data_IF_136798541052
#
_entry.id   IF_136798541052
#
_cell.length_a   1.000
_cell.length_b   1.000
_cell.length_c   1.000
_cell.angle_alpha   90.00
_cell.angle_beta   90.00
_cell.angle_gamma   90.00
#
_symmetry.space_group_name_H-M   'P 1'
#
loop_
_entity.id
_entity.type
_entity.pdbx_description
1 polymer ?
#
# COMPACT_ATOMS: atom_id res chain seq x y z
N UNK A 1 -29.55 -3.54 23.30
CA UNK A 1 -29.97 -2.41 23.70
C UNK A 1 -29.02 -1.44 22.72
N UNK A 2 -29.72 -1.25 21.43
CA UNK A 2 -28.97 -0.13 20.45
C UNK A 2 -29.16 1.55 21.21
N UNK A 3 -27.76 2.19 21.27
CA UNK A 3 -27.58 3.18 20.93
C UNK A 3 -26.79 3.51 19.89
N UNK A 4 -27.45 4.66 19.25
CA UNK A 4 -27.11 5.74 18.34
C UNK A 4 -26.53 6.61 18.53
N UNK A 5 -25.39 7.21 18.08
CA UNK A 5 -24.71 8.36 18.04
C UNK A 5 -24.54 9.10 17.60
N UNK A 6 -25.37 10.42 17.17
CA UNK A 6 -24.93 11.54 16.30
C UNK A 6 -23.62 12.74 16.52
N UNK A 7 -23.08 13.05 15.23
CA UNK A 7 -22.01 14.38 15.72
C UNK A 7 -20.95 13.77 16.15
N UNK A 8 -20.56 12.65 16.53
CA UNK A 8 -19.26 12.00 16.39
C UNK A 8 -18.29 12.64 16.54
N UNK A 9 -17.16 13.17 17.63
CA UNK A 9 -15.70 13.51 16.64
C UNK A 9 -14.93 12.15 16.53
N UNK A 10 -13.87 12.45 16.11
CA UNK A 10 -13.06 11.41 15.52
C UNK A 10 -12.01 11.13 17.35
N UNK A 11 -12.02 11.24 18.19
CA UNK A 11 -11.70 10.92 19.54
C UNK A 11 -12.57 10.00 20.13
N UNK A 12 -14.07 10.02 19.79
CA UNK A 12 -14.96 9.20 20.63
C UNK A 12 -15.13 8.12 19.39
N UNK A 13 -14.86 8.14 18.03
CA UNK A 13 -14.96 6.87 17.15
C UNK A 13 -13.95 5.59 17.59
N UNK A 14 -12.28 6.87 17.62
CA UNK A 14 -11.17 5.40 18.08
C UNK A 14 -11.91 4.99 19.00
N UNK A 15 -12.20 5.35 20.33
CA UNK A 15 -12.66 5.03 22.08
C UNK A 15 -13.44 3.61 21.20
N UNK A 16 -14.65 3.86 20.60
CA UNK A 16 -15.60 2.90 19.40
C UNK A 16 -15.32 2.04 19.00
N UNK A 17 -14.03 2.26 18.62
CA UNK A 17 -13.19 1.38 17.81
C UNK A 17 -12.59 0.22 18.66
N UNK A 18 -11.84 0.47 19.53
CA UNK A 18 -11.23 0.38 20.75
C UNK A 18 -12.40 -0.98 21.15
N UNK A 19 -13.37 -0.42 21.46
CA UNK A 19 -14.18 -1.57 22.29
C UNK A 19 -14.62 -2.36 21.79
N UNK A 20 -14.79 -2.50 20.28
CA UNK A 20 -14.75 -3.61 19.54
C UNK A 20 -13.91 -4.51 19.65
N UNK A 21 -12.23 -4.69 19.82
CA UNK A 21 -11.31 -5.24 20.36
C UNK A 21 -11.71 -5.82 21.47
N UNK A 22 -12.41 -5.46 22.55
CA UNK A 22 -12.92 -5.79 23.76
C UNK A 22 -13.99 -6.89 23.85
N UNK A 23 -15.01 -6.54 23.25
CA UNK A 23 -16.05 -7.08 23.23
C UNK A 23 -16.58 -7.35 21.74
N UNK A 24 -16.72 -8.96 21.24
CA UNK A 24 -16.56 -9.41 19.98
C UNK A 24 -18.14 -9.59 19.23
N UNK A 25 -18.95 -8.71 20.28
CA UNK A 25 -20.40 -9.05 19.99
C UNK A 25 -20.71 -8.13 19.63
N UNK A 26 -20.06 -6.72 20.10
CA UNK A 26 -20.45 -5.34 19.27
C UNK A 26 -20.23 -5.37 17.99
N UNK A 27 -21.25 -4.50 17.76
CA UNK A 27 -22.24 -4.47 16.16
C UNK A 27 -22.30 -3.00 16.09
N UNK A 28 -20.81 -2.01 15.80
CA UNK A 28 -20.75 -0.58 15.29
C UNK A 28 -21.40 -0.82 13.75
N UNK A 29 -21.93 -0.04 13.08
CA UNK A 29 -22.96 0.16 12.20
C UNK A 29 -22.48 1.85 11.80
N UNK A 30 -21.62 2.31 11.16
CA UNK A 30 -21.23 3.57 10.97
C UNK A 30 -22.01 3.93 9.41
N UNK A 31 -23.55 4.74 9.81
CA UNK A 31 -24.30 5.35 8.60
C UNK A 31 -23.30 6.44 8.05
N UNK A 32 -22.58 6.54 7.77
CA UNK A 32 -22.08 7.77 7.03
C UNK A 32 -21.48 7.28 6.10
N UNK A 33 -20.74 8.68 5.11
CA UNK A 33 -19.97 8.34 3.86
C UNK A 33 -18.85 7.42 4.05
N UNK A 34 -18.53 6.80 3.59
CA UNK A 34 -17.29 5.85 3.86
C UNK A 34 -16.02 7.04 4.08
N UNK A 35 -15.59 6.86 5.04
CA UNK A 35 -14.32 7.94 5.12
C UNK A 35 -13.23 8.08 4.05
N UNK A 36 -13.06 9.30 3.79
CA UNK A 36 -12.41 9.30 2.10
C UNK A 36 -11.13 8.86 2.37
N UNK A 37 -10.23 8.76 3.54
CA UNK A 37 -8.96 8.22 3.57
C UNK A 37 -8.78 7.07 3.42
N UNK A 38 -10.17 6.11 4.04
CA UNK A 38 -10.14 4.53 3.94
C UNK A 38 -10.20 4.22 2.13
N UNK A 39 -10.53 5.14 1.63
CA UNK A 39 -10.78 5.12 0.14
C UNK A 39 -9.78 5.39 -0.64
N UNK A 40 -8.76 6.07 -0.03
CA UNK A 40 -7.75 6.18 -0.71
C UNK A 40 -6.32 5.18 -0.37
N UNK A 41 -6.77 4.51 1.36
CA UNK A 41 -6.24 3.09 1.30
C UNK A 41 -5.99 2.27 0.03
N UNK A 42 -7.17 1.90 -0.58
CA UNK A 42 -7.45 0.79 -1.36
C UNK A 42 -7.09 1.56 -2.76
N UNK A 43 -6.68 2.91 -2.62
CA UNK A 43 -6.17 3.35 -4.43
C UNK A 43 -5.09 2.17 -4.60
N UNK A 44 -5.36 1.69 -6.01
CA UNK A 44 -3.98 1.03 -6.44
C UNK A 44 -4.35 2.17 -7.68
N UNK A 45 -3.18 2.50 -8.57
CA UNK A 45 -2.86 3.06 -9.66
C UNK A 45 -2.94 1.65 -10.65
N UNK A 46 -4.37 1.82 -11.92
CA UNK A 46 -3.84 0.99 -13.12
C UNK A 46 -2.62 1.21 -13.19
N UNK A 47 -1.73 -0.09 -13.28
CA UNK A 47 -0.67 -0.28 -13.89
C UNK A 47 -0.89 -0.83 -15.07
N UNK A 48 0.46 -0.53 -16.08
CA UNK A 48 0.39 -1.16 -17.33
C UNK A 48 1.25 -2.62 -17.24
N UNK A 49 0.78 -3.21 -18.42
CA UNK A 49 1.67 -4.32 -18.05
C UNK A 49 3.43 -4.14 -18.30
N UNK A 50 3.90 -3.00 -18.78
CA UNK A 50 5.20 -3.12 -18.78
C UNK A 50 5.41 -2.60 -16.87
N UNK A 51 5.11 -1.92 -16.73
CA UNK A 51 4.73 -1.60 -14.85
C UNK A 51 4.92 -3.04 -14.27
N UNK A 52 4.10 -3.68 -14.76
CA UNK A 52 3.80 -5.10 -13.91
C UNK A 52 4.99 -5.78 -13.66
N UNK A 53 6.22 -5.94 -15.35
CA UNK A 53 6.70 -6.56 -15.40
C UNK A 53 8.35 -5.64 -15.03
N UNK A 54 8.54 -4.59 -14.83
CA UNK A 54 9.24 -3.90 -14.41
C UNK A 54 9.28 -4.36 -12.60
N UNK A 55 8.46 -4.55 -11.92
CA UNK A 55 8.04 -4.25 -10.42
C UNK A 55 8.71 -5.62 -10.30
N UNK A 56 8.63 -6.78 -11.32
CA UNK A 56 8.90 -8.07 -10.82
C UNK A 56 10.45 -8.45 -11.23
N UNK A 57 10.65 -7.74 -12.45
CA UNK A 57 12.06 -7.82 -12.36
C UNK A 57 12.52 -7.12 -11.40
N UNK A 58 12.12 -6.11 -10.74
CA UNK A 58 12.39 -5.32 -9.72
C UNK A 58 12.58 -6.36 -8.23
N UNK A 59 11.26 -7.26 -7.98
CA UNK A 59 11.57 -8.17 -6.90
C UNK A 59 12.80 -8.94 -7.21
N UNK A 60 12.71 -9.54 -8.19
CA UNK A 60 13.83 -10.83 -8.79
C UNK A 60 15.32 -10.04 -8.52
N UNK A 61 15.83 -9.11 -8.51
CA UNK A 61 16.82 -8.04 -8.48
C UNK A 61 17.55 -8.08 -7.18
N UNK A 62 16.37 -7.36 -6.36
CA UNK A 62 16.25 -7.38 -4.65
C UNK A 62 16.48 -9.11 -3.97
N UNK A 63 15.93 -9.65 -4.65
CA UNK A 63 15.60 -11.01 -3.68
C UNK A 63 17.17 -11.81 -4.46
N UNK A 64 18.03 -11.40 -5.17
CA UNK A 64 19.38 -12.27 -5.76
C UNK A 64 20.48 -11.37 -6.63
N UNK A 65 20.62 -10.02 -5.76
CA UNK A 65 21.47 -9.31 -6.50
C UNK A 65 22.43 -9.15 -6.84
N UNK A 66 23.32 -10.81 -6.43
CA UNK A 66 24.30 -11.12 -6.57
C UNK A 66 24.24 -11.65 -8.52
N UNK A 67 22.96 -12.17 -8.54
CA UNK A 67 22.85 -12.28 -10.30
C UNK A 67 22.88 -11.11 -11.52
N UNK A 68 22.92 -10.17 -10.62
CA UNK A 68 22.43 -9.16 -11.55
C UNK A 68 23.76 -7.81 -11.63
N UNK A 69 24.15 -7.14 -13.10
CA UNK A 69 24.93 -6.54 -12.95
C UNK A 69 25.10 -5.21 -12.14
N UNK A 70 25.76 -4.94 -11.37
CA UNK A 70 26.00 -3.58 -10.41
C UNK A 70 27.04 -2.80 -11.10
N UNK A 71 26.87 -1.21 -11.72
CA UNK A 71 27.41 0.13 -12.14
C UNK A 71 28.08 0.61 -11.27
N UNK A 72 29.22 1.16 -10.97
CA UNK A 72 29.94 2.04 -9.87
C UNK A 72 30.17 3.30 -10.90
N UNK A 73 29.74 3.79 -11.79
CA UNK A 73 29.67 4.57 -12.42
C UNK A 73 28.72 4.74 -13.81
N UNK A 74 28.15 5.89 -14.13
CA UNK A 74 27.63 5.96 -15.51
C UNK A 74 28.70 5.72 -16.78
N UNK A 75 29.95 5.85 -16.54
CA UNK A 75 30.48 5.34 -17.92
C UNK A 75 30.53 3.88 -17.67
N UNK A 76 30.73 3.19 -16.43
CA UNK A 76 30.97 1.67 -16.62
C UNK A 76 29.43 0.99 -17.78
N UNK A 77 28.07 1.52 -16.96
CA UNK A 77 26.76 1.25 -17.61
C UNK A 77 27.23 1.46 -19.12
N UNK A 78 27.62 2.58 -19.62
CA UNK A 78 27.34 3.09 -20.51
C UNK A 78 28.14 2.00 -21.93
N UNK A 79 29.31 1.49 -21.41
CA UNK A 79 30.54 0.59 -21.86
C UNK A 79 29.38 -0.93 -22.17
N UNK A 80 28.63 -1.05 -20.66
CA UNK A 80 27.94 -2.61 -20.87
C UNK A 80 27.10 -2.25 -21.61
N UNK A 81 26.58 -1.19 -22.04
CA UNK A 81 25.03 -1.00 -22.98
C UNK A 81 25.73 -1.07 -24.59
N UNK A 82 27.36 -0.93 -24.68
CA UNK A 82 27.32 -0.43 -26.06
C UNK A 82 28.18 -1.86 -26.84
N UNK A 83 28.57 -2.54 -25.78
CA UNK A 83 29.28 -4.17 -26.18
C UNK A 83 27.79 -5.18 -25.96
N UNK A 84 26.62 -4.68 -25.85
CA UNK A 84 25.66 -5.87 -26.11
C UNK A 84 25.16 -5.30 -27.12
N UNK A 85 25.08 -4.08 -28.07
CA UNK A 85 24.53 -4.28 -29.33
C UNK A 85 25.58 -4.59 -30.47
#
# INVERSE_FOLDING_TARGET
>A
MTITLENVDAETLRVIESLKGLNKDLVITQEGDECPICKAHDYMPKMSDEMKEALKESEEIAKNPQLYPSYNSIEALREALESNE
#
